data_IF_111808715076
#
_entry.id   IF_111808715076
#
_cell.length_a   1.000
_cell.length_b   1.000
_cell.length_c   1.000
_cell.angle_alpha   90.00
_cell.angle_beta   90.00
_cell.angle_gamma   90.00
#
_symmetry.space_group_name_H-M   'P 1'
#
loop_
_entity.id
_entity.type
_entity.pdbx_description
1 polymer ?
#
# COMPACT_ATOMS: atom_id res chain seq x y z
N UNK A 1 5.64 -3.20 -19.21
CA UNK A 1 6.68 -3.20 -17.91
C UNK A 1 5.90 -2.21 -16.51
N UNK A 2 4.95 -2.95 -16.24
CA UNK A 2 4.27 -2.03 -15.25
C UNK A 2 3.44 -2.99 -14.21
N UNK A 3 3.54 -4.49 -14.60
CA UNK A 3 2.75 -4.99 -13.59
C UNK A 3 3.50 -5.20 -12.11
N UNK A 4 5.08 -5.20 -12.36
CA UNK A 4 6.11 -5.24 -11.25
C UNK A 4 5.41 -4.30 -9.64
N UNK A 5 5.00 -3.28 -10.42
CA UNK A 5 4.90 -1.75 -9.42
C UNK A 5 2.93 -2.42 -8.70
N UNK A 6 2.23 -2.70 -9.50
CA UNK A 6 1.35 -2.92 -9.33
C UNK A 6 0.78 -4.19 -8.38
N UNK A 7 2.01 -5.31 -8.99
CA UNK A 7 2.06 -6.35 -7.49
C UNK A 7 2.82 -6.09 -6.61
N UNK A 8 3.90 -5.38 -6.35
CA UNK A 8 4.58 -4.97 -5.16
C UNK A 8 3.48 -4.28 -3.93
N UNK A 9 2.85 -3.23 -4.50
CA UNK A 9 1.46 -2.24 -3.96
C UNK A 9 1.06 -3.34 -3.74
N UNK A 10 0.38 -4.56 -4.22
CA UNK A 10 -0.98 -5.39 -3.65
C UNK A 10 -0.02 -6.28 -2.52
N UNK A 11 0.80 -6.52 -2.90
CA UNK A 11 1.27 -7.61 -1.92
C UNK A 11 1.89 -6.54 -0.42
N UNK A 12 2.05 -5.13 -0.60
CA UNK A 12 2.87 -4.76 0.68
C UNK A 12 0.85 -4.42 1.40
N UNK A 13 -0.09 -4.13 0.20
CA UNK A 13 -1.43 -3.41 0.98
C UNK A 13 -1.45 -4.69 1.49
N UNK A 14 -1.74 -5.86 1.26
CA UNK A 14 -1.85 -7.00 1.89
C UNK A 14 -1.40 -7.97 3.18
N UNK A 15 -0.07 -7.54 2.97
CA UNK A 15 0.95 -7.87 4.18
C UNK A 15 0.18 -6.55 5.27
N UNK A 16 0.20 -5.53 4.94
CA UNK A 16 -0.60 -4.94 6.05
C UNK A 16 -1.40 -5.02 6.76
N UNK A 17 -2.63 -5.84 5.89
CA UNK A 17 -3.78 -5.75 6.03
C UNK A 17 -3.40 -7.32 7.18
N UNK A 18 -3.10 -8.37 6.74
CA UNK A 18 -2.67 -9.57 7.82
C UNK A 18 -2.03 -8.79 9.15
N UNK A 19 -1.89 -7.43 9.33
CA UNK A 19 -0.75 -6.90 10.59
C UNK A 19 -2.12 -5.72 10.91
N UNK A 20 -3.35 -5.80 10.60
CA UNK A 20 -4.23 -5.08 10.66
C UNK A 20 -3.92 -3.74 10.82
N UNK A 21 -3.42 -3.06 9.43
CA UNK A 21 -2.49 -1.60 9.63
C UNK A 21 -3.14 -1.70 8.05
N UNK A 22 -3.35 0.07 8.21
CA UNK A 22 -3.77 0.41 6.74
C UNK A 22 -3.28 2.08 6.42
N UNK A 23 -2.66 1.67 4.96
CA UNK A 23 -2.10 3.28 4.43
C UNK A 23 -3.11 4.29 4.24
N UNK A 24 -3.39 5.23 5.11
CA UNK A 24 -4.03 6.55 4.68
C UNK A 24 -3.61 7.50 3.93
N UNK A 25 -2.98 7.36 2.73
CA UNK A 25 -2.33 7.86 2.07
C UNK A 25 -2.77 7.48 0.32
N UNK A 26 -2.04 8.45 -0.64
CA UNK A 26 -2.56 7.78 -2.21
C UNK A 26 -2.10 7.20 -2.79
N UNK A 27 -2.31 5.79 -3.89
CA UNK A 27 -1.77 4.94 -4.19
C UNK A 27 -0.54 5.70 -5.06
N UNK A 28 -0.59 6.27 -6.24
CA UNK A 28 0.56 7.07 -5.96
C UNK A 28 1.97 7.36 -5.26
N UNK A 29 1.64 8.27 -4.07
CA UNK A 29 2.35 8.49 -3.26
C UNK A 29 3.06 6.87 -2.21
N UNK A 30 2.27 5.97 -1.77
CA UNK A 30 2.63 4.84 -1.54
C UNK A 30 3.18 4.41 -2.47
N UNK A 31 2.90 4.03 -3.63
CA UNK A 31 3.99 3.08 -4.73
C UNK A 31 5.37 4.13 -4.71
N UNK A 32 5.43 5.14 -4.82
CA UNK A 32 6.68 5.85 -5.32
C UNK A 32 7.65 5.45 -4.25
N UNK A 33 7.20 5.72 -2.41
CA UNK A 33 8.09 5.10 -1.15
C UNK A 33 8.26 3.29 -1.27
N UNK A 34 7.37 2.68 -1.51
CA UNK A 34 7.64 1.10 -1.84
C UNK A 34 8.60 0.87 -2.89
N UNK A 35 8.45 1.50 -4.15
CA UNK A 35 9.61 1.20 -5.22
C UNK A 35 10.99 1.75 -4.64
N UNK A 36 10.77 3.16 -3.83
CA UNK A 36 12.24 3.48 -3.65
C UNK A 36 13.07 2.53 -2.51
N UNK A 37 12.21 2.01 -1.68
CA UNK A 37 12.64 0.54 -0.88
C UNK A 37 13.06 -0.50 -1.66
N UNK A 38 12.05 -0.68 -2.48
CA UNK A 38 12.46 -2.14 -3.60
C UNK A 38 13.84 -1.88 -4.50
N UNK A 39 14.35 -0.88 -4.43
CA UNK A 39 15.61 -0.60 -5.59
C UNK A 39 16.74 -1.76 -5.10
N UNK A 40 17.69 -1.97 -6.01
CA UNK A 40 18.32 -2.94 -5.90
C UNK A 40 19.74 -2.33 -4.59
N UNK A 41 19.60 -1.48 -5.04
CA UNK A 41 20.55 -0.08 -3.88
C UNK A 41 19.36 0.55 -3.04
N UNK A 42 19.02 0.68 -2.24
CA UNK A 42 18.04 1.34 -1.63
C UNK A 42 18.81 2.31 -0.71
N UNK A 43 18.66 3.02 -0.56
CA UNK A 43 19.41 4.27 0.53
C UNK A 43 18.15 4.09 1.72
N UNK A 44 17.09 4.10 1.67
CA UNK A 44 16.04 4.20 2.46
C UNK A 44 16.44 2.93 3.84
N UNK A 45 16.59 3.69 4.77
CA UNK A 45 16.99 3.02 6.30
C UNK A 45 15.81 2.36 6.57
N UNK A 46 15.97 1.22 8.12
CA UNK A 46 14.62 0.83 8.14
C UNK A 46 13.87 1.82 9.09
N UNK A 47 14.74 2.50 9.83
CA UNK A 47 14.44 3.80 10.50
C UNK A 47 13.38 4.46 9.65
N UNK A 48 13.71 5.40 8.49
CA UNK A 48 13.00 5.62 7.84
C UNK A 48 11.27 5.08 7.11
N UNK A 49 11.73 4.02 7.16
CA UNK A 49 10.22 2.75 6.45
C UNK A 49 9.72 2.95 8.19
N UNK A 50 10.17 3.10 9.37
CA UNK A 50 9.40 2.90 10.81
C UNK A 50 8.46 3.92 10.52
N UNK A 51 8.88 5.47 10.44
CA UNK A 51 9.04 6.68 10.68
C UNK A 51 7.78 6.50 9.73
N UNK A 52 8.07 6.41 8.36
CA UNK A 52 7.37 6.46 7.47
C UNK A 52 5.69 5.86 7.66
N UNK A 53 6.38 4.23 7.75
CA UNK A 53 4.43 3.70 8.43
C UNK A 53 4.08 4.43 9.84
N UNK A 54 4.35 4.79 10.72
CA UNK A 54 3.69 5.68 11.63
C UNK A 54 3.18 6.41 11.37
N UNK A 55 3.56 6.99 10.68
CA UNK A 55 3.09 8.61 9.93
C UNK A 55 2.09 8.08 8.96
N UNK A 56 1.84 7.26 7.75
CA UNK A 56 1.20 6.90 6.83
C UNK A 56 0.01 5.84 7.37
N UNK A 57 0.46 5.48 8.25
CA UNK A 57 -0.79 3.83 8.38
C UNK A 57 -1.25 4.14 9.60
N UNK A 58 -2.40 3.65 9.52
CA UNK A 58 -3.74 3.79 10.71
C UNK A 58 -4.02 2.18 11.29
N UNK A 59 -3.93 1.80 12.50
CA UNK A 59 -4.93 0.16 12.50
C UNK A 59 -5.97 0.46 12.05
N UNK A 60 -6.73 -0.77 11.49
CA UNK A 60 -8.01 -1.03 11.16
C UNK A 60 -8.61 -2.11 12.45
N UNK A 61 -9.67 -1.75 12.56
CA UNK A 61 -10.33 -2.87 13.42
C UNK A 61 -11.64 -3.63 12.68
N UNK A 62 -11.53 -4.38 12.73
CA UNK A 62 -11.75 -5.92 12.31
C UNK A 62 -13.31 -5.59 11.55
N UNK A 63 -14.18 -4.64 11.93
CA UNK A 63 -15.29 -4.84 11.23
C UNK A 63 -15.09 -3.74 10.42
N UNK A 64 -13.90 -3.07 10.18
CA UNK A 64 -13.46 -2.09 8.67
C UNK A 64 -12.96 -2.66 7.44
N UNK A 65 -12.13 -4.03 8.09
CA UNK A 65 -11.38 -4.92 7.29
C UNK A 65 -12.12 -5.27 5.82
N UNK A 66 -12.99 -6.09 6.26
CA UNK A 66 -14.59 -6.75 5.15
C UNK A 66 -14.66 -6.20 3.91
N UNK A 67 -14.97 -4.49 4.15
CA UNK A 67 -15.60 -3.78 3.55
C UNK A 67 -14.03 -2.91 2.73
N UNK A 68 -13.31 -2.80 3.64
CA UNK A 68 -11.61 -2.45 2.82
C UNK A 68 -11.04 -3.58 2.12
N UNK A 69 -11.26 -4.69 2.32
CA UNK A 69 -11.01 -5.37 1.22
C UNK A 69 -11.58 -5.89 -0.03
N UNK A 70 -12.96 -5.43 -0.17
CA UNK A 70 -13.99 -5.94 -0.76
C UNK A 70 -13.66 -4.38 -2.46
N UNK A 71 -13.56 -3.10 -1.49
CA UNK A 71 -13.18 -1.80 -2.24
C UNK A 71 -11.52 -2.00 -2.95
N UNK A 72 -11.32 -2.53 -2.32
CA UNK A 72 -9.17 -2.41 -2.66
C UNK A 72 -9.24 -3.82 -3.93
N UNK A 73 -10.10 -4.87 -4.04
CA UNK A 73 -10.24 -5.90 -4.74
C UNK A 73 -10.79 -5.52 -6.12
N UNK A 74 -12.19 -4.92 -5.88
CA UNK A 74 -12.99 -4.30 -7.04
C UNK A 74 -11.81 -3.18 -7.70
N UNK A 75 -11.61 -2.00 -7.04
CA UNK A 75 -10.20 -1.73 -7.44
C UNK A 75 -8.88 -1.39 -8.30
N UNK A 76 -8.43 -2.82 -7.67
CA UNK A 76 -7.49 -3.54 -8.65
C UNK A 76 -8.08 -4.07 -9.80
N UNK A 77 -9.20 -4.73 -9.58
CA UNK A 77 -9.51 -5.59 -11.00
C UNK A 77 -10.17 -4.68 -11.84
N UNK A 78 -11.04 -3.73 -11.61
CA UNK A 78 -11.43 -2.75 -12.44
C UNK A 78 -10.57 -1.54 -13.08
N UNK A 79 -9.47 -1.36 -12.42
CA UNK A 79 -8.11 -0.55 -12.69
C UNK A 79 -9.68 0.95 -12.62
N UNK A 80 -8.43 1.80 -11.72
CA UNK A 80 -8.97 3.15 -11.55
C UNK A 80 -9.78 3.68 -12.44
N UNK A 81 -11.46 3.48 -13.13
CA UNK A 81 -11.71 4.66 -13.80
C UNK A 81 -11.90 6.04 -12.79
N UNK A 82 -10.85 6.67 -12.70
CA UNK A 82 -10.17 7.80 -12.32
C UNK A 82 -11.42 8.66 -13.33
N UNK A 83 -12.42 8.77 -13.00
CA UNK A 83 -13.58 10.26 -14.33
C UNK A 83 -14.23 11.01 -12.71
N UNK A 84 -14.00 12.00 -12.51
CA UNK A 84 -14.26 13.05 -11.41
C UNK A 84 -13.46 13.49 -10.54
#
# INVERSE_FOLDING_TARGET
MDGNKKTAYAIAKTLMLVNKCHLKIKYKEATNFIIKIAEYNSKVTFDEIKVWIQENCIPVSEKILENYLSRTFVNIMLGDEENG
#
